data_IF_131496554036
#
_entry.id   IF_131496554036
#
_cell.length_a   1.000
_cell.length_b   1.000
_cell.length_c   1.000
_cell.angle_alpha   90.00
_cell.angle_beta   90.00
_cell.angle_gamma   90.00
#
_symmetry.space_group_name_H-M   'P 1'
#
loop_
_entity.id
_entity.type
_entity.pdbx_description
1 polymer ?
#
# COMPACT_ATOMS: atom_id res chain seq x y z
N UNK A 1 -74.39 34.26 52.52
CA UNK A 1 -75.21 33.34 51.22
C UNK A 1 -74.56 32.27 50.69
N UNK A 2 -74.96 30.72 50.63
CA UNK A 2 -74.65 29.46 49.58
C UNK A 2 -73.30 29.85 48.53
N UNK A 3 -72.95 28.81 48.40
CA UNK A 3 -73.07 27.69 47.98
C UNK A 3 -72.68 27.87 46.08
N UNK A 4 -71.34 26.75 45.77
CA UNK A 4 -71.36 25.44 45.77
C UNK A 4 -70.22 24.74 44.53
N UNK A 5 -70.36 23.64 44.88
CA UNK A 5 -68.45 22.80 44.28
C UNK A 5 -68.63 22.42 42.83
N UNK A 6 -67.66 22.25 42.01
CA UNK A 6 -67.27 21.72 41.25
C UNK A 6 -65.98 21.94 40.75
N UNK A 7 -64.69 20.92 40.24
CA UNK A 7 -64.97 19.65 39.92
C UNK A 7 -63.70 20.02 38.54
N UNK A 8 -62.56 19.11 38.72
CA UNK A 8 -61.50 18.55 37.97
C UNK A 8 -61.66 19.47 36.70
N UNK A 9 -60.76 19.16 35.91
CA UNK A 9 -59.61 18.55 34.92
C UNK A 9 -57.90 18.39 35.56
N UNK A 10 -57.62 17.09 35.24
CA UNK A 10 -55.71 16.94 35.08
C UNK A 10 -55.84 16.95 33.77
N UNK A 11 -54.35 18.28 33.54
CA UNK A 11 -53.68 17.86 32.25
C UNK A 11 -52.18 17.98 32.61
N UNK A 12 -51.21 16.72 32.68
CA UNK A 12 -51.18 16.46 31.37
C UNK A 12 -50.07 16.84 30.74
N UNK A 13 -49.02 15.79 31.56
CA UNK A 13 -47.09 16.21 30.66
C UNK A 13 -47.06 16.46 29.41
N UNK A 14 -46.20 17.85 29.18
CA UNK A 14 -45.30 17.59 27.77
C UNK A 14 -44.02 18.81 28.23
N UNK A 15 -43.28 17.61 29.17
CA UNK A 15 -41.97 17.60 28.50
C UNK A 15 -41.75 17.99 27.19
N UNK A 16 -41.27 18.52 26.49
CA UNK A 16 -41.12 18.60 24.71
C UNK A 16 -39.57 17.90 25.05
N UNK A 17 -39.19 16.54 24.71
CA UNK A 17 -38.32 16.04 24.75
C UNK A 17 -38.06 16.47 23.09
N UNK A 18 -36.59 17.88 23.48
CA UNK A 18 -35.98 17.57 22.75
C UNK A 18 -34.68 16.80 21.75
N UNK A 19 -35.59 16.03 20.89
CA UNK A 19 -35.28 15.02 19.99
C UNK A 19 -33.79 15.40 19.73
N UNK A 20 -33.10 14.15 20.08
CA UNK A 20 -31.53 13.85 19.33
C UNK A 20 -32.03 13.94 18.00
N UNK A 21 -31.17 15.14 17.47
CA UNK A 21 -30.02 14.99 16.08
C UNK A 21 -29.29 15.97 16.30
N UNK A 22 -28.00 14.83 17.33
CA UNK A 22 -26.58 15.05 16.64
C UNK A 22 -26.80 13.39 15.68
N UNK A 23 -26.39 14.45 14.33
CA UNK A 23 -26.31 13.60 13.09
C UNK A 23 -24.68 13.27 13.67
N UNK A 24 -24.60 11.90 13.99
CA UNK A 24 -23.23 11.65 13.86
C UNK A 24 -22.53 11.72 13.04
N UNK A 25 -21.30 12.52 13.58
CA UNK A 25 -20.44 12.68 12.47
C UNK A 25 -19.28 11.78 12.25
N UNK A 26 -19.77 11.15 10.84
CA UNK A 26 -19.14 9.97 10.01
C UNK A 26 -17.73 9.72 10.25
N UNK A 27 -16.61 9.26 10.99
CA UNK A 27 -15.61 8.89 11.04
C UNK A 27 -14.84 9.41 9.90
N UNK A 28 -13.66 10.17 9.77
CA UNK A 28 -12.65 10.77 8.94
C UNK A 28 -11.97 9.60 8.40
N UNK A 29 -11.70 8.45 9.33
CA UNK A 29 -10.88 7.39 8.88
C UNK A 29 -11.36 6.16 8.09
N UNK A 30 -12.73 6.05 8.62
CA UNK A 30 -14.08 4.90 7.58
C UNK A 30 -13.92 6.04 6.44
N UNK A 31 -14.24 6.88 6.26
CA UNK A 31 -14.67 7.85 4.95
C UNK A 31 -13.70 7.63 3.77
N UNK A 32 -12.27 7.77 4.52
CA UNK A 32 -10.77 7.84 3.49
C UNK A 32 -10.90 7.01 3.15
N UNK A 33 -10.85 5.57 3.76
CA UNK A 33 -10.75 4.02 3.35
C UNK A 33 -11.85 3.35 2.51
N UNK A 34 -13.24 4.31 2.48
CA UNK A 34 -14.13 3.91 1.23
C UNK A 34 -14.03 4.50 0.19
N UNK A 35 -13.68 5.48 0.33
CA UNK A 35 -12.82 6.15 -1.02
C UNK A 35 -11.81 5.75 -1.57
N UNK A 36 -10.60 5.23 -0.76
CA UNK A 36 -9.41 4.65 -1.51
C UNK A 36 -9.97 3.40 -2.22
N UNK A 37 -10.74 2.74 -1.24
CA UNK A 37 -11.00 1.13 -1.84
C UNK A 37 -12.20 0.95 -2.55
N UNK A 38 -12.96 1.95 -3.37
CA UNK A 38 -13.73 2.07 -4.27
C UNK A 38 -13.21 3.30 -5.66
N UNK A 39 -12.06 3.44 -5.43
CA UNK A 39 -11.76 3.66 -6.36
C UNK A 39 -10.43 3.24 -7.21
N UNK A 40 -10.02 2.47 -6.14
CA UNK A 40 -8.99 1.21 -6.71
C UNK A 40 -8.18 0.27 -5.69
N UNK A 41 -9.42 -0.79 -5.52
CA UNK A 41 -9.14 -1.85 -4.56
C UNK A 41 -7.77 -2.38 -4.81
N UNK A 42 -7.75 -2.92 -6.22
CA UNK A 42 -6.67 -3.62 -6.96
C UNK A 42 -4.91 -3.17 -6.30
N UNK A 43 -5.07 -1.81 -6.49
CA UNK A 43 -3.86 -0.83 -5.92
C UNK A 43 -4.05 -0.98 -4.54
N UNK A 44 -4.78 -0.91 -3.86
CA UNK A 44 -4.88 -0.97 -2.21
C UNK A 44 -4.99 -2.61 -1.83
N UNK A 45 -5.47 -3.24 -2.61
CA UNK A 45 -4.66 -4.95 -2.26
C UNK A 45 -3.28 -5.32 -2.69
N UNK A 46 -2.97 -4.80 -3.96
CA UNK A 46 -1.49 -4.65 -3.42
C UNK A 46 -0.80 -4.34 -2.61
N UNK A 47 -0.78 -3.03 -2.16
CA UNK A 47 -0.32 -2.62 -1.02
C UNK A 47 -0.13 -3.22 0.22
N UNK A 48 -1.18 -3.78 0.76
CA UNK A 48 -1.43 -4.52 1.60
C UNK A 48 -1.02 -5.82 1.56
N UNK A 49 -1.04 -6.14 0.38
CA UNK A 49 -0.52 -7.50 0.38
C UNK A 49 1.26 -7.84 0.38
N UNK A 50 1.83 -6.94 -0.14
CA UNK A 50 3.10 -6.75 0.23
C UNK A 50 3.63 -6.35 1.57
N UNK A 51 2.82 -5.50 2.29
CA UNK A 51 3.27 -5.12 3.75
C UNK A 51 2.85 -6.54 4.74
N UNK A 52 1.68 -7.28 3.95
CA UNK A 52 1.56 -8.87 5.31
C UNK A 52 3.08 -9.16 4.69
N UNK A 53 2.98 -9.43 3.40
CA UNK A 53 4.70 -10.23 3.10
C UNK A 53 5.77 -10.12 3.73
N UNK A 54 5.82 -8.53 3.96
CA UNK A 54 6.77 -8.47 4.80
C UNK A 54 6.53 -8.53 6.41
N UNK A 55 5.52 -8.19 6.92
CA UNK A 55 5.07 -8.70 8.28
C UNK A 55 5.56 -10.44 8.37
N UNK A 56 4.67 -11.58 7.58
CA UNK A 56 5.06 -12.73 7.76
C UNK A 56 6.99 -13.17 7.48
N UNK A 57 7.44 -12.00 6.82
CA UNK A 57 9.13 -12.91 6.47
C UNK A 57 9.85 -12.65 8.25
N UNK A 58 10.28 -13.94 7.99
CA UNK A 58 11.48 -14.39 9.15
C UNK A 58 12.44 -12.94 9.21
N UNK A 59 12.60 -12.14 8.26
CA UNK A 59 13.63 -11.09 7.78
C UNK A 59 12.87 -9.62 8.32
N UNK A 60 11.51 -9.95 8.72
CA UNK A 60 10.68 -8.53 9.08
C UNK A 60 11.46 -7.55 9.69
N UNK A 61 12.42 -7.52 10.71
CA UNK A 61 12.94 -6.21 10.90
C UNK A 61 13.84 -5.46 10.00
N UNK A 62 14.54 -6.34 8.95
CA UNK A 62 14.81 -5.38 7.67
C UNK A 62 13.54 -5.14 6.49
N UNK A 63 12.71 -6.06 6.56
CA UNK A 63 11.74 -6.00 5.30
C UNK A 63 10.18 -5.06 6.01
N UNK A 64 10.36 -5.24 6.72
CA UNK A 64 8.86 -3.99 7.10
C UNK A 64 9.29 -3.03 7.63
N UNK A 65 9.46 -2.36 7.02
CA UNK A 65 10.03 -0.48 7.01
C UNK A 65 9.10 0.07 6.22
N UNK A 66 8.48 0.69 6.68
CA UNK A 66 8.24 1.43 7.78
C UNK A 66 7.08 0.69 8.46
N UNK A 67 7.15 0.49 10.10
CA UNK A 67 6.43 -0.62 10.54
C UNK A 67 5.84 0.39 11.51
N UNK A 68 4.22 -0.29 11.90
CA UNK A 68 3.26 0.76 12.09
C UNK A 68 3.45 0.88 13.77
N UNK A 69 3.07 2.19 13.94
CA UNK A 69 3.59 3.01 14.94
C UNK A 69 3.04 2.80 16.37
N UNK A 70 2.03 1.67 16.65
CA UNK A 70 0.52 1.28 17.02
C UNK A 70 1.43 -0.07 17.67
N UNK A 71 1.69 -0.59 17.20
CA UNK A 71 2.64 -2.07 17.71
C UNK A 71 3.83 -1.85 17.84
N UNK A 72 4.04 -0.64 18.46
CA UNK A 72 5.94 -0.46 18.75
C UNK A 72 5.20 -0.10 20.36
N UNK A 73 6.08 -1.27 21.45
CA UNK A 73 5.92 -1.00 22.61
C UNK A 73 7.40 -0.58 23.36
N UNK A 74 7.79 0.56 23.71
CA UNK A 74 9.01 1.07 24.61
C UNK A 74 10.25 0.33 23.33
N UNK A 75 9.75 0.71 22.19
CA UNK A 75 10.80 0.46 21.16
C UNK A 75 10.92 -0.82 20.83
N UNK A 76 10.39 -1.78 21.29
CA UNK A 76 10.22 -3.07 20.77
C UNK A 76 9.03 -3.09 19.53
N UNK A 77 9.29 -4.16 18.61
CA UNK A 77 8.30 -3.93 17.82
C UNK A 77 7.77 -5.52 17.94
N UNK A 78 6.12 -5.30 18.15
CA UNK A 78 5.41 -6.54 18.39
C UNK A 78 4.56 -7.02 17.40
N UNK A 79 5.60 -7.57 16.41
CA UNK A 79 5.03 -8.44 14.92
C UNK A 79 4.20 -9.56 16.00
N UNK A 80 3.72 -9.98 16.91
CA UNK A 80 3.05 -11.14 16.83
C UNK A 80 1.63 -10.61 16.97
N UNK A 81 1.26 -9.52 17.83
CA UNK A 81 0.46 -8.67 17.68
C UNK A 81 -0.51 -7.98 16.74
N UNK A 82 1.05 -7.73 15.88
CA UNK A 82 0.63 -7.36 14.52
C UNK A 82 -0.09 -8.07 13.61
N UNK A 83 0.36 -9.69 13.86
CA UNK A 83 0.02 -10.92 13.00
C UNK A 83 -1.47 -11.15 13.51
N UNK A 84 -1.35 -11.46 14.72
CA UNK A 84 -2.67 -11.47 15.25
C UNK A 84 -4.41 -10.46 14.45
N UNK A 85 -3.93 -8.91 14.35
CA UNK A 85 -4.67 -7.68 13.84
C UNK A 85 -4.93 -8.58 12.41
N UNK A 86 -3.80 -8.94 11.61
CA UNK A 86 -4.01 -9.06 10.49
C UNK A 86 -4.24 -10.15 9.91
N UNK A 87 -4.85 -11.14 10.62
CA UNK A 87 -5.35 -12.88 10.69
C UNK A 87 -6.68 -12.60 11.19
N UNK A 88 -7.44 -11.48 11.68
CA UNK A 88 -8.64 -11.27 11.94
C UNK A 88 -9.23 -10.01 10.82
N UNK A 89 -8.82 -9.49 9.75
CA UNK A 89 -8.86 -8.70 8.74
C UNK A 89 -9.91 -9.60 8.26
N UNK A 90 -10.59 -9.09 7.46
CA UNK A 90 -11.85 -9.13 6.66
C UNK A 90 -11.35 -9.58 5.01
N UNK A 91 -12.01 -10.05 4.44
CA UNK A 91 -11.92 -9.55 2.91
C UNK A 91 -11.95 -8.15 2.35
N UNK A 92 -11.31 -7.75 2.09
CA UNK A 92 -11.60 -6.12 1.01
C UNK A 92 -13.04 -5.93 0.94
N UNK A 93 -14.03 -7.35 0.04
CA UNK A 93 -15.20 -7.04 -0.18
C UNK A 93 -15.93 -6.87 0.62
N UNK A 94 -15.88 -7.54 1.99
CA UNK A 94 -16.72 -7.83 3.05
C UNK A 94 -16.32 -6.33 4.13
N UNK A 95 -15.04 -6.14 4.06
CA UNK A 95 -14.91 -4.65 4.57
C UNK A 95 -14.82 -3.21 3.61
N UNK A 96 -15.49 -3.25 2.82
CA UNK A 96 -15.90 -2.33 1.93
C UNK A 96 -17.81 -1.80 2.60
N UNK A 97 -18.06 -3.27 2.37
CA UNK A 97 -19.54 -3.38 2.84
C UNK A 97 -19.65 -3.01 4.69
N UNK A 98 -18.80 -4.03 5.38
CA UNK A 98 -18.86 -3.37 6.88
C UNK A 98 -18.32 -1.37 7.53
N UNK A 99 -17.80 -1.54 6.42
CA UNK A 99 -17.35 0.24 6.76
C UNK A 99 -18.54 1.23 6.79
N UNK A 100 -19.88 0.53 6.09
CA UNK A 100 -20.96 1.59 6.48
C UNK A 100 -22.13 0.86 7.50
N UNK A 101 -21.18 0.15 8.19
CA UNK A 101 -22.06 -0.06 9.39
C UNK A 101 -21.35 1.08 10.81
N UNK A 102 -22.51 1.92 11.42
CA UNK A 102 -22.65 2.74 12.28
C UNK A 102 -21.01 2.23 13.41
N UNK A 103 -21.25 1.07 13.80
CA UNK A 103 -21.01 0.13 15.34
C UNK A 103 -19.40 -0.53 14.85
N UNK A 104 -19.07 -0.30 13.11
CA UNK A 104 -17.99 -0.89 12.50
C UNK A 104 -16.33 -0.51 13.22
N UNK A 105 -16.29 0.29 13.60
CA UNK A 105 -15.07 0.87 14.97
C UNK A 105 -14.98 0.12 16.23
N UNK A 106 -15.86 -0.03 16.76
CA UNK A 106 -16.35 -1.13 17.80
C UNK A 106 -15.65 -2.25 17.46
N UNK A 107 -16.13 -2.81 16.08
CA UNK A 107 -15.69 -4.57 15.58
C UNK A 107 -14.67 -4.43 15.34
N UNK A 108 -14.11 -3.81 14.32
CA UNK A 108 -12.34 -4.05 14.21
C UNK A 108 -11.73 -2.60 13.85
N UNK A 109 -12.07 -1.61 14.88
CA UNK A 109 -11.29 -0.44 14.71
C UNK A 109 -9.62 -0.66 14.97
N UNK A 110 -9.21 -1.03 15.14
CA UNK A 110 -7.69 -1.93 14.94
C UNK A 110 -7.41 -2.05 13.75
N UNK A 111 -8.55 -2.91 12.90
CA UNK A 111 -7.95 -2.90 11.40
C UNK A 111 -7.97 -1.65 10.59
N UNK A 112 -9.30 -1.11 11.09
CA UNK A 112 -9.28 0.36 10.64
C UNK A 112 -8.27 1.33 10.76
N UNK A 113 -7.72 1.24 11.63
CA UNK A 113 -6.35 1.87 12.11
C UNK A 113 -5.25 1.43 11.67
N UNK A 114 -4.64 0.76 11.45
CA UNK A 114 -3.60 -0.23 10.34
C UNK A 114 -3.62 0.08 8.90
N UNK A 115 -4.93 -0.60 8.65
CA UNK A 115 -5.58 0.14 6.63
C UNK A 115 -5.13 1.66 6.30
N UNK A 116 -5.93 2.79 7.75
CA UNK A 116 -5.68 3.90 7.41
C UNK A 116 -4.51 4.46 7.87
N UNK A 117 -3.56 3.88 8.81
CA UNK A 117 -2.05 4.18 8.37
C UNK A 117 -1.65 3.23 7.02
N UNK A 118 -1.59 2.62 6.98
CA UNK A 118 -1.10 1.77 5.37
C UNK A 118 -1.77 2.50 4.33
N UNK A 119 -2.79 2.70 3.52
CA UNK A 119 -3.31 2.84 2.64
C UNK A 119 -3.67 4.50 2.25
N UNK A 120 -3.69 5.43 3.80
CA UNK A 120 -3.34 7.26 4.06
C UNK A 120 -2.36 7.46 4.03
N UNK A 121 -1.89 7.23 5.52
CA UNK A 121 -0.87 7.98 6.36
C UNK A 121 0.60 7.86 5.14
N UNK A 122 0.71 6.52 5.01
CA UNK A 122 1.57 6.40 3.65
C UNK A 122 1.58 6.77 2.95
N UNK A 123 1.50 8.05 2.20
CA UNK A 123 1.17 8.79 1.47
C UNK A 123 2.02 9.40 0.03
N UNK A 124 3.13 8.97 0.43
CA UNK A 124 4.63 9.58 -0.36
C UNK A 124 4.32 8.53 -1.88
N UNK A 125 3.83 7.25 -1.81
CA UNK A 125 3.98 6.48 -3.21
C UNK A 125 2.48 5.88 -3.43
N UNK A 126 1.73 6.25 -3.97
CA UNK A 126 0.36 6.29 -4.85
C UNK A 126 0.69 4.67 -5.60
N UNK A 127 -0.24 3.54 -5.34
CA UNK A 127 -0.31 2.45 -6.63
C UNK A 127 -1.46 2.76 -7.07
N UNK A 128 -1.05 2.56 -8.26
CA UNK A 128 -2.53 2.23 -9.15
C UNK A 128 -2.56 1.47 -10.33
N UNK A 129 -3.74 0.47 -10.36
CA UNK A 129 -4.08 -0.50 -11.34
C UNK A 129 -4.02 -0.10 -12.99
N UNK A 130 -2.72 -0.59 -13.84
CA UNK A 130 -2.54 -0.18 -14.87
C UNK A 130 -3.45 -1.63 -15.96
N UNK A 131 -4.32 -1.25 -16.67
CA UNK A 131 -4.88 -2.26 -17.56
C UNK A 131 -3.90 -2.87 -18.44
N UNK A 132 -4.04 -4.18 -18.72
CA UNK A 132 -3.26 -5.22 -19.64
C UNK A 132 -2.54 -4.81 -20.89
N UNK A 133 -3.62 -3.66 -21.24
CA UNK A 133 -3.73 -3.19 -22.82
C UNK A 133 -2.81 -2.52 -22.60
N UNK A 134 -1.72 -1.86 -22.28
CA UNK A 134 -0.76 -1.06 -22.14
C UNK A 134 0.33 -1.73 -22.04
N UNK A 135 0.84 -2.86 -21.54
CA UNK A 135 2.05 -3.48 -21.71
C UNK A 135 2.69 -3.61 -22.47
N UNK A 136 2.21 -3.08 -23.90
CA UNK A 136 3.03 -2.95 -25.55
C UNK A 136 3.49 -1.63 -25.32
N UNK A 137 2.97 -0.67 -24.78
CA UNK A 137 3.50 0.61 -24.86
C UNK A 137 4.41 1.44 -23.75
N UNK A 138 4.04 0.19 -22.50
CA UNK A 138 5.13 -0.10 -21.42
C UNK A 138 6.64 -0.23 -21.81
N UNK A 139 6.58 -1.48 -22.17
CA UNK A 139 7.49 -1.99 -23.45
C UNK A 139 7.99 -1.58 -24.39
N UNK A 140 7.08 -0.45 -25.22
CA UNK A 140 8.42 0.18 -25.78
C UNK A 140 8.86 1.43 -25.33
N UNK A 141 8.87 1.44 -24.11
CA UNK A 141 9.82 2.58 -23.02
C UNK A 141 11.39 1.65 -22.71
N UNK A 142 11.15 0.44 -22.96
CA UNK A 142 12.17 -0.30 -22.44
C UNK A 142 13.27 -0.91 -23.87
N UNK A 143 14.33 -0.94 -23.72
CA UNK A 143 15.49 -1.11 -24.38
C UNK A 143 15.48 -2.86 -24.14
N UNK A 144 14.50 -3.73 -24.37
CA UNK A 144 14.54 -5.27 -24.31
C UNK A 144 15.02 -5.88 -25.87
N UNK A 145 16.31 -6.66 -25.66
CA UNK A 145 16.65 -7.64 -26.44
C UNK A 145 15.85 -8.65 -26.64
N UNK A 146 15.27 -9.22 -26.03
CA UNK A 146 13.96 -10.50 -26.09
C UNK A 146 12.84 -10.07 -25.76
N UNK A 147 12.01 -11.08 -26.02
CA UNK A 147 10.53 -10.66 -25.26
C UNK A 147 10.67 -10.78 -24.20
N UNK A 148 9.65 -10.02 -23.51
CA UNK A 148 9.15 -10.07 -22.31
C UNK A 148 7.97 -11.05 -22.05
N UNK A 149 7.84 -12.07 -21.23
CA UNK A 149 6.43 -12.42 -20.73
C UNK A 149 5.30 -11.24 -20.41
N UNK A 150 4.29 -11.30 -20.75
CA UNK A 150 2.82 -10.13 -20.27
C UNK A 150 3.12 -11.03 -18.77
N UNK A 151 2.48 -9.91 -17.84
CA UNK A 151 2.31 -10.33 -16.73
C UNK A 151 0.97 -10.31 -16.41
N UNK A 152 0.55 -11.15 -15.29
CA UNK A 152 -0.79 -10.88 -14.53
C UNK A 152 -1.66 -9.60 -14.45
N UNK A 153 -1.03 -8.81 -13.95
CA UNK A 153 -1.34 -7.45 -13.39
C UNK A 153 -0.20 -6.65 -13.42
N UNK A 154 -0.45 -5.28 -13.74
CA UNK A 154 0.57 -4.37 -13.67
C UNK A 154 -0.17 -3.10 -13.37
N UNK A 155 1.03 -2.11 -12.31
CA UNK A 155 1.13 -1.41 -11.21
C UNK A 155 1.80 -0.17 -11.46
N UNK A 156 1.27 0.97 -11.51
CA UNK A 156 2.26 1.95 -11.47
C UNK A 156 2.19 2.86 -10.15
N UNK A 157 3.91 3.26 -9.72
CA UNK A 157 4.09 3.64 -8.69
C UNK A 157 3.82 5.35 -9.05
N UNK A 158 3.38 6.23 -8.49
CA UNK A 158 3.01 8.05 -8.26
C UNK A 158 3.20 8.38 -7.24
N UNK A 159 4.58 9.19 -7.54
CA UNK A 159 5.24 9.87 -6.14
C UNK A 159 4.27 10.97 -5.92
N UNK A 160 4.20 11.46 -4.69
CA UNK A 160 3.53 12.36 -4.02
C UNK A 160 4.29 13.89 -4.59
N UNK A 161 3.24 14.88 -5.48
CA UNK A 161 3.97 15.75 -5.81
C UNK A 161 5.21 16.56 -4.85
N UNK A 162 4.41 17.09 -3.37
CA UNK A 162 5.01 17.71 -2.73
C UNK A 162 5.80 16.56 -1.57
N UNK A 163 6.39 15.48 -1.93
CA UNK A 163 6.96 14.80 -1.31
C UNK A 163 8.66 14.75 -1.82
N UNK A 164 9.16 14.24 -0.43
CA UNK A 164 10.59 14.48 -0.25
C UNK A 164 11.91 13.83 -1.64
N UNK A 165 10.51 12.70 -1.72
CA UNK A 165 12.01 11.75 -2.72
C UNK A 165 11.10 12.29 -4.07
N UNK A 166 10.25 12.53 -4.58
CA UNK A 166 9.40 13.24 -5.80
C UNK A 166 10.11 14.82 -5.67
N UNK A 167 10.24 15.31 -5.00
CA UNK A 167 11.25 16.45 -5.36
C UNK A 167 12.39 16.66 -5.84
N UNK A 168 13.21 15.27 -5.22
CA UNK A 168 14.31 15.03 -5.35
C UNK A 168 14.73 14.37 -6.42
N UNK A 169 13.91 13.93 -6.90
CA UNK A 169 13.74 13.07 -8.43
C UNK A 169 14.19 13.97 -9.31
N UNK A 170 13.13 14.82 -9.22
CA UNK A 170 12.68 15.83 -10.20
C UNK A 170 13.71 16.85 -10.43
N UNK A 171 14.75 16.80 -9.39
CA UNK A 171 16.29 17.78 -9.24
C UNK A 171 16.93 17.38 -9.99
N UNK A 172 17.43 16.00 -9.86
CA UNK A 172 18.38 14.96 -9.83
C UNK A 172 18.10 14.44 -11.45
N UNK A 173 16.85 14.08 -12.15
CA UNK A 173 16.62 14.18 -13.16
C UNK A 173 16.63 15.29 -14.41
N UNK A 174 16.58 16.59 -13.64
CA UNK A 174 16.19 18.08 -14.51
C UNK A 174 17.44 18.06 -15.21
N UNK A 175 16.99 18.26 -16.77
CA UNK A 175 18.16 18.24 -17.88
C UNK A 175 18.70 16.54 -18.48
N UNK A 176 18.75 15.55 -17.63
CA UNK A 176 19.05 14.24 -18.05
C UNK A 176 17.90 13.70 -18.43
N UNK A 177 18.60 12.24 -19.39
CA UNK A 177 17.50 11.47 -20.46
C UNK A 177 17.72 10.25 -18.89
N UNK A 178 16.64 9.88 -18.95
CA UNK A 178 16.11 8.99 -18.13
C UNK A 178 15.95 7.23 -19.27
N UNK A 179 16.33 6.37 -18.56
CA UNK A 179 16.13 5.28 -19.17
C UNK A 179 15.08 4.38 -18.46
N UNK A 180 14.45 2.87 -18.19
CA UNK A 180 13.75 2.19 -17.84
C UNK A 180 14.54 0.78 -17.36
N UNK A 181 14.64 0.09 -16.57
CA UNK A 181 15.16 -1.14 -16.33
C UNK A 181 14.71 -1.80 -15.12
N UNK A 182 14.74 -3.34 -15.53
CA UNK A 182 13.71 -4.21 -14.37
C UNK A 182 14.77 -3.87 -12.89
N UNK A 183 13.97 -4.84 -11.89
CA UNK A 183 14.62 -4.85 -10.95
C UNK A 183 13.70 -6.37 -10.03
N UNK A 184 14.44 -7.15 -9.92
CA UNK A 184 13.92 -8.73 -9.57
C UNK A 184 14.04 -8.54 -7.89
N UNK A 185 13.03 -9.10 -6.77
CA UNK A 185 13.65 -9.19 -5.73
C UNK A 185 12.62 -10.29 -5.26
N UNK A 186 12.54 -10.35 -3.99
CA UNK A 186 12.00 -10.94 -2.78
C UNK A 186 10.64 -10.75 -2.64
N UNK A 187 9.65 -10.96 -2.43
CA UNK A 187 8.03 -10.30 -2.12
C UNK A 187 8.06 -9.40 -1.06
N UNK A 188 8.67 -9.87 -0.22
CA UNK A 188 8.93 -9.36 1.57
C UNK A 188 9.77 -7.87 1.60
N UNK A 189 10.83 -8.09 0.33
CA UNK A 189 11.23 -6.33 0.41
C UNK A 189 10.59 -5.20 -0.56
N UNK A 190 9.48 -5.80 -0.91
CA UNK A 190 8.75 -5.01 -2.15
C UNK A 190 7.67 -3.77 -1.09
N UNK A 191 7.43 -4.03 0.15
CA UNK A 191 7.00 -3.07 1.22
C UNK A 191 7.96 -2.23 1.55
N UNK A 192 9.20 -2.22 1.63
CA UNK A 192 10.37 -1.80 2.37
C UNK A 192 10.81 -0.43 0.73
N UNK A 193 11.00 -1.24 -0.03
CA UNK A 193 11.07 -0.91 -1.74
C UNK A 193 10.58 0.46 -1.96
N UNK A 194 9.13 0.58 -1.62
CA UNK A 194 8.20 0.90 -1.83
C UNK A 194 8.38 2.66 -0.98
N UNK A 195 8.70 2.52 0.19
CA UNK A 195 8.43 3.46 1.19
C UNK A 195 10.16 4.15 1.05
N UNK A 196 11.12 3.50 0.65
CA UNK A 196 12.83 3.80 0.84
C UNK A 196 13.05 3.37 -0.10
N UNK A 197 12.59 2.98 -1.21
CA UNK A 197 13.47 3.12 -2.96
C UNK A 197 14.18 1.50 -2.84
N UNK A 198 15.09 1.24 -3.24
CA UNK A 198 15.76 0.34 -3.57
C UNK A 198 17.06 0.28 -2.66
N UNK A 199 17.53 0.03 -1.58
CA UNK A 199 18.23 -0.21 -0.57
C UNK A 199 19.30 -1.00 -1.08
N UNK A 200 20.88 -0.35 -1.64
CA UNK A 200 22.19 -1.50 -1.42
C UNK A 200 21.79 -2.16 -0.70
N UNK A 201 21.69 -2.56 0.26
CA UNK A 201 22.12 -3.90 1.50
C UNK A 201 21.04 -4.66 1.09
N UNK A 202 19.78 -4.88 0.56
CA UNK A 202 19.33 -5.90 -0.35
C UNK A 202 19.48 -6.63 -1.15
N UNK A 203 21.00 -6.34 -2.23
CA UNK A 203 22.25 -6.87 -3.10
C UNK A 203 23.10 -7.70 -2.16
N UNK A 204 23.02 -8.77 -1.51
CA UNK A 204 23.76 -9.40 -0.47
C UNK A 204 25.34 -10.12 -1.19
N UNK A 205 24.26 -10.55 -2.65
CA UNK A 205 25.29 -11.36 -3.58
C UNK A 205 25.79 -10.70 -4.59
N UNK A 206 27.13 -9.79 -4.53
CA UNK A 206 27.31 -9.19 -5.51
C UNK A 206 28.72 -9.73 -6.73
N UNK A 207 28.14 -10.20 -7.61
CA UNK A 207 28.91 -10.85 -8.65
C UNK A 207 30.22 -9.29 -9.22
N UNK A 208 29.36 -8.26 -9.01
CA UNK A 208 29.99 -6.77 -9.36
C UNK A 208 30.10 -5.77 -8.32
N UNK A 209 30.38 -6.21 -6.99
CA UNK A 209 30.31 -5.03 -5.82
C UNK A 209 29.08 -4.61 -5.13
N UNK A 210 29.01 -3.73 -4.68
CA UNK A 210 28.08 -2.70 -4.00
C UNK A 210 27.30 -1.95 -4.69
N UNK A 211 26.22 -2.22 -5.00
CA UNK A 211 25.43 -1.38 -6.04
C UNK A 211 24.07 -1.72 -6.08
N UNK A 212 23.19 -1.24 -6.62
CA UNK A 212 21.50 -2.06 -6.51
C UNK A 212 22.18 -2.26 -8.69
N UNK A 213 21.11 -3.47 -8.74
CA UNK A 213 21.84 -4.02 -9.65
C UNK A 213 19.88 -4.24 -10.41
N UNK A 214 20.51 -3.82 -11.69
CA UNK A 214 19.12 -3.44 -12.71
C UNK A 214 19.78 -4.25 -13.71
N UNK A 215 18.32 -4.58 -15.03
CA UNK A 215 18.45 -5.14 -16.31
C UNK A 215 17.32 -4.96 -16.96
N UNK A 216 18.16 -4.34 -18.54
CA UNK A 216 17.11 -3.60 -19.97
C UNK A 216 16.27 -5.41 -20.01
N UNK A 217 16.82 -6.67 -19.54
CA UNK A 217 16.15 -8.12 -19.86
C UNK A 217 15.50 -8.43 -18.75
N UNK A 218 14.21 -8.25 -18.99
CA UNK A 218 13.06 -9.14 -18.01
C UNK A 218 13.49 -10.34 -17.14
N UNK A 219 14.12 -11.55 -18.35
CA UNK A 219 14.37 -12.61 -18.22
C UNK A 219 15.93 -12.71 -17.17
N UNK A 220 16.16 -11.71 -17.11
CA UNK A 220 17.59 -11.69 -16.14
C UNK A 220 17.10 -11.27 -14.91
N UNK A 221 16.18 -10.31 -14.81
CA UNK A 221 15.20 -10.11 -13.28
C UNK A 221 14.50 -11.08 -12.90
N UNK A 222 13.83 -12.10 -13.73
CA UNK A 222 12.70 -13.00 -12.64
C UNK A 222 13.43 -14.21 -12.08
N UNK A 223 14.97 -14.66 -11.87
CA UNK A 223 15.22 -15.74 -10.84
C UNK A 223 15.66 -14.71 -9.97
N UNK A 224 15.57 -13.65 -9.82
CA UNK A 224 15.17 -12.75 -8.31
C UNK A 224 14.67 -12.70 -7.45
N UNK A 225 13.20 -12.71 -8.66
CA UNK A 225 11.40 -12.43 -8.03
C UNK A 225 11.23 -14.07 -7.88
N UNK A 226 11.38 -14.65 -7.20
CA UNK A 226 10.89 -16.13 -6.52
C UNK A 226 9.24 -15.49 -6.20
N UNK A 227 8.46 -16.78 -6.12
CA UNK A 227 7.36 -16.85 -5.76
C UNK A 227 7.59 -16.83 -4.06
N UNK A 228 6.03 -15.72 -3.89
CA UNK A 228 6.44 -15.28 -2.20
C UNK A 228 4.86 -15.19 -1.82
N UNK A 229 4.24 -15.40 -0.52
CA UNK A 229 3.04 -15.19 -0.44
C UNK A 229 2.71 -13.96 0.26
N UNK A 230 1.80 -13.31 -0.23
CA UNK A 230 0.94 -12.11 -0.06
C UNK A 230 -0.20 -11.98 1.57
N UNK A 231 -1.19 -11.88 1.13
CA UNK A 231 -2.20 -11.50 1.79
C UNK A 231 -3.11 -12.55 1.19
N UNK A 232 -3.77 -13.36 2.82
CA UNK A 232 -4.52 -14.59 2.13
C UNK A 232 -5.76 -14.55 1.57
N UNK A 233 -6.01 -13.13 1.58
CA UNK A 233 -7.54 -13.00 1.18
C UNK A 233 -7.59 -12.12 0.22
N UNK A 234 -6.38 -11.71 -0.47
CA UNK A 234 -6.00 -10.70 -1.64
C UNK A 234 -6.36 -11.39 -3.50
N UNK A 235 -7.09 -10.62 -3.63
CA UNK A 235 -7.45 -10.53 -4.76
C UNK A 235 -6.76 -10.40 -5.86
N UNK A 236 -5.51 -10.09 -5.77
CA UNK A 236 -4.44 -9.63 -7.05
C UNK A 236 -3.64 -10.80 -6.96
N UNK A 237 -3.39 -11.74 -5.43
CA UNK A 237 -3.06 -12.99 -5.77
C UNK A 237 -2.99 -13.55 -4.74
N UNK A 238 -2.90 -14.35 -4.03
CA UNK A 238 -2.19 -14.90 -2.77
C UNK A 238 -0.64 -15.35 -2.60
N UNK A 239 -0.29 -16.15 -3.60
CA UNK A 239 1.26 -16.36 -4.29
C UNK A 239 1.31 -15.64 -5.53
N UNK A 240 2.50 -14.81 -5.57
CA UNK A 240 2.93 -13.70 -6.65
C UNK A 240 4.20 -13.84 -6.40
N UNK A 241 4.67 -13.72 -7.75
CA UNK A 241 6.35 -12.59 -8.13
C UNK A 241 5.85 -11.60 -8.24
N UNK A 242 7.07 -10.77 -8.09
CA UNK A 242 7.04 -9.32 -8.33
C UNK A 242 7.93 -8.83 -9.29
N UNK A 243 8.03 -7.58 -10.13
CA UNK A 243 9.56 -7.25 -10.66
C UNK A 243 8.86 -5.78 -10.71
N UNK A 244 10.04 -5.38 -10.57
CA UNK A 244 10.13 -3.36 -10.76
C UNK A 244 10.52 -3.20 -12.29
N UNK A 245 10.38 -2.10 -12.25
CA UNK A 245 10.50 -1.78 -13.65
C UNK A 245 10.69 -0.31 -13.23
N UNK A 246 11.98 0.43 -12.86
CA UNK A 246 12.64 1.50 -12.86
C UNK A 246 12.97 2.34 -13.64
N UNK A 247 12.94 3.46 -13.17
CA UNK A 247 13.11 5.00 -14.06
C UNK A 247 14.76 5.47 -13.49
N UNK A 248 15.64 5.52 -14.23
CA UNK A 248 16.88 5.84 -14.17
C UNK A 248 17.39 6.65 -14.64
N UNK A 249 18.03 7.58 -13.98
CA UNK A 249 18.44 8.94 -14.42
C UNK A 249 19.92 8.23 -15.80
N UNK A 250 19.77 8.77 -16.52
CA UNK A 250 21.39 8.19 -17.41
C UNK A 250 22.27 9.36 -16.72
N UNK A 251 23.09 8.86 -16.03
CA UNK A 251 24.56 10.00 -15.31
C UNK A 251 25.35 9.20 -15.24
N UNK A 252 26.78 9.44 -15.46
CA UNK A 252 28.17 8.65 -14.97
C UNK A 252 28.55 8.21 -14.06
N UNK A 253 27.78 8.06 -12.70
CA UNK A 253 27.71 7.16 -11.91
C UNK A 253 26.53 6.05 -12.69
N UNK A 254 25.88 5.42 -13.57
CA UNK A 254 25.60 4.19 -13.39
C UNK A 254 25.96 3.56 -14.51
N UNK A 255 26.71 2.77 -13.90
CA UNK A 255 27.62 1.60 -14.78
C UNK A 255 27.38 1.01 -15.58
N UNK A 256 26.99 0.99 -16.87
CA UNK A 256 26.46 0.10 -18.09
C UNK A 256 27.83 -0.92 -18.16
N UNK A 257 26.85 -2.30 -18.49
CA UNK A 257 27.54 -3.41 -19.26
C UNK A 257 27.16 -3.75 -20.42
N UNK A 258 27.59 -3.08 -21.61
CA UNK A 258 27.49 -3.90 -22.81
C UNK A 258 28.20 -5.02 -22.70
N UNK A 259 27.16 -6.07 -23.44
CA UNK A 259 27.87 -7.41 -24.14
C UNK A 259 28.77 -7.26 -25.49
N UNK A 260 29.41 -6.42 -25.56
CA UNK A 260 30.06 -5.93 -26.38
C UNK A 260 31.27 -4.82 -26.26
N UNK A 261 32.01 -6.14 -25.72
CA UNK A 261 33.29 -5.91 -26.21
C UNK A 261 34.27 -7.33 -25.61
N UNK A 262 34.67 -8.19 -25.92
CA UNK A 262 35.47 -9.33 -26.09
C UNK A 262 36.68 -8.68 -26.97
#
# INVERSE_FOLDING_TARGET
MQGERSETTFDGSSQAVDDFNVTAKEDKKIVTLRNILDKDRKGADLKLSLFVAACRSYRYDSCLKPFPPEFINNGLKDIEYLLEVIDKMPTLTQLVQELYDPDVYQKIGLVIDLLHWLLVELKDIQIKSVPKSEFGAIMGCVHCETAAPAPNLIFQLVGNPCGTNEMRWKEVSRGHKTLYAFHGSRLDNFHSILHYGLQKHFSKNSLFGHGIYLSSELSVSLPYSPMGYGWRWSTVGREMSCVALCEVVDHPDVKYQDKGKE
#
